data_IF_765975334796
#
_entry.id   IF_765975334796
#
_cell.length_a   1.000
_cell.length_b   1.000
_cell.length_c   1.000
_cell.angle_alpha   90.00
_cell.angle_beta   90.00
_cell.angle_gamma   90.00
#
_symmetry.space_group_name_H-M   'P 1'
#
loop_
_entity.id
_entity.type
_entity.pdbx_description
1 polymer ?
#
# COMPACT_ATOMS: atom_id res chain seq x y z
N UNK A 1 6.98 1.92 10.48
CA UNK A 1 5.96 2.60 10.31
C UNK A 1 5.04 2.08 11.27
N UNK A 2 4.43 2.66 12.31
CA UNK A 2 3.19 2.46 13.05
C UNK A 2 2.40 3.38 13.47
N UNK A 3 1.07 3.74 13.15
CA UNK A 3 0.31 4.22 14.14
C UNK A 3 0.04 4.47 15.22
N UNK A 4 0.30 5.31 16.09
CA UNK A 4 0.23 5.08 17.95
C UNK A 4 -1.53 6.04 17.75
N UNK A 5 -1.96 7.05 17.21
CA UNK A 5 -3.39 7.33 17.01
C UNK A 5 -3.52 7.47 15.96
N UNK A 6 -4.52 7.94 15.33
CA UNK A 6 -5.20 8.48 14.12
C UNK A 6 -6.24 9.39 15.11
N UNK A 7 -6.18 10.91 14.15
CA UNK A 7 -7.35 11.69 14.70
C UNK A 7 -8.02 12.41 13.51
N UNK A 8 -9.41 12.08 13.35
CA UNK A 8 -10.55 12.42 12.55
C UNK A 8 -11.01 13.28 12.64
N UNK A 9 -10.62 14.82 12.74
CA UNK A 9 -10.86 15.78 13.16
C UNK A 9 -12.23 16.76 12.29
N UNK A 10 -11.73 16.88 10.93
CA UNK A 10 -13.16 16.73 10.25
C UNK A 10 -12.91 16.31 8.66
N UNK A 11 -13.46 15.22 9.23
CA UNK A 11 -13.38 14.15 7.48
C UNK A 11 -14.34 13.40 7.35
N UNK A 12 -15.26 13.47 6.34
CA UNK A 12 -16.31 12.77 6.09
C UNK A 12 -17.49 13.42 7.06
N UNK A 13 -18.14 12.06 7.55
CA UNK A 13 -18.74 12.32 8.84
C UNK A 13 -18.35 12.34 10.10
N UNK A 14 -17.02 12.49 10.34
CA UNK A 14 -16.35 12.86 11.68
C UNK A 14 -15.83 13.62 11.83
N UNK A 15 -16.42 14.58 13.05
CA UNK A 15 -16.01 15.57 14.07
C UNK A 15 -15.18 15.08 15.17
N UNK A 16 -13.99 15.73 15.08
CA UNK A 16 -12.82 15.27 16.56
C UNK A 16 -12.86 13.90 16.87
N UNK A 17 -12.83 12.97 16.19
CA UNK A 17 -12.64 11.60 16.39
C UNK A 17 -11.45 10.88 16.31
N UNK A 18 -11.03 10.18 17.79
CA UNK A 18 -9.62 9.95 17.64
C UNK A 18 -9.88 7.85 17.97
N UNK A 19 -8.41 7.79 17.26
CA UNK A 19 -8.86 6.16 17.28
C UNK A 19 -7.22 5.55 17.65
N UNK A 20 -6.92 5.02 18.99
CA UNK A 20 -5.54 5.65 19.74
C UNK A 20 -5.66 4.09 19.44
N UNK A 21 -4.16 3.45 19.30
CA UNK A 21 -3.31 2.13 18.85
C UNK A 21 -2.48 1.98 20.04
N UNK A 22 -2.61 0.96 21.52
CA UNK A 22 -2.33 0.65 21.86
C UNK A 22 -0.92 -0.32 21.76
N UNK A 23 0.27 -0.04 21.84
CA UNK A 23 1.58 -0.63 21.87
C UNK A 23 1.15 -2.25 22.57
N UNK A 24 1.11 -3.61 22.14
CA UNK A 24 0.76 -4.94 22.56
C UNK A 24 1.90 -5.73 21.97
N UNK A 25 1.88 -7.46 22.82
CA UNK A 25 2.26 -8.12 22.06
C UNK A 25 0.92 -9.64 22.02
N UNK A 26 0.05 -9.57 21.09
CA UNK A 26 1.25 -8.96 19.33
C UNK A 26 0.36 -7.51 19.31
N UNK A 27 0.71 -7.02 18.05
CA UNK A 27 0.50 -5.28 17.62
C UNK A 27 -0.78 -5.50 16.93
N UNK A 28 -1.77 -6.34 17.33
CA UNK A 28 -2.92 -6.53 16.58
C UNK A 28 -4.41 -5.19 16.85
N UNK A 29 -4.60 -4.78 16.02
CA UNK A 29 -5.84 -3.84 16.40
C UNK A 29 -7.27 -3.93 15.50
N UNK A 30 -8.43 -4.24 16.03
CA UNK A 30 -9.30 -4.15 15.27
C UNK A 30 -10.05 -2.82 15.39
N UNK A 31 -10.94 -2.47 14.31
CA UNK A 31 -11.68 -1.48 14.44
C UNK A 31 -12.78 -2.10 13.83
N UNK A 32 -13.89 -1.87 14.42
CA UNK A 32 -14.77 -2.53 14.06
C UNK A 32 -16.54 -1.64 14.23
N UNK A 33 -17.52 -1.67 13.67
CA UNK A 33 -18.53 -1.29 13.73
C UNK A 33 -19.55 -1.62 12.51
N UNK A 34 -20.77 -1.11 12.68
CA UNK A 34 -22.04 -1.62 11.86
C UNK A 34 -21.70 -0.75 10.54
N UNK A 35 -22.61 -1.17 9.08
CA UNK A 35 -21.84 -0.19 8.08
C UNK A 35 -22.32 1.11 8.09
N UNK A 36 -21.71 1.60 7.64
CA UNK A 36 -21.86 3.38 6.95
C UNK A 36 -20.98 4.16 8.20
N UNK A 37 -20.95 3.31 9.52
CA UNK A 37 -19.71 3.89 10.94
C UNK A 37 -18.32 4.18 10.38
N UNK A 38 -18.10 4.75 9.18
CA UNK A 38 -16.66 5.06 8.87
C UNK A 38 -15.83 4.27 8.96
N UNK A 39 -15.76 2.89 8.58
CA UNK A 39 -14.24 2.05 8.88
C UNK A 39 -13.69 2.13 7.47
N UNK A 40 -14.40 2.44 5.96
CA UNK A 40 -13.72 3.21 5.11
C UNK A 40 -13.30 4.37 4.71
N UNK A 41 -14.15 5.15 5.46
CA UNK A 41 -13.41 6.42 5.48
C UNK A 41 -12.66 6.78 6.72
N UNK A 42 -12.11 6.32 7.46
CA UNK A 42 -10.97 5.80 8.55
C UNK A 42 -10.14 5.55 7.47
N UNK A 43 -9.87 4.67 6.94
CA UNK A 43 -9.17 3.85 5.78
C UNK A 43 -8.48 4.84 4.76
N UNK A 44 -9.55 5.54 4.34
CA UNK A 44 -9.28 6.68 3.29
C UNK A 44 -8.62 7.64 3.89
N UNK A 45 -8.84 8.43 5.12
CA UNK A 45 -8.05 9.23 5.72
C UNK A 45 -6.37 8.58 6.33
N UNK A 46 -6.28 7.56 6.37
CA UNK A 46 -4.61 7.00 6.26
C UNK A 46 -4.41 7.07 5.14
N UNK A 47 -4.72 7.16 3.94
CA UNK A 47 -4.04 7.34 2.96
C UNK A 47 -4.11 9.14 2.38
N UNK A 48 -4.96 9.67 3.07
CA UNK A 48 -5.16 11.06 2.71
C UNK A 48 -3.73 11.70 3.57
N UNK A 49 -3.81 11.23 4.85
CA UNK A 49 -3.07 12.13 5.87
C UNK A 49 -1.26 11.27 5.01
N UNK A 50 -1.13 10.25 4.47
CA UNK A 50 0.32 9.68 4.62
C UNK A 50 0.74 10.19 2.81
N UNK A 51 -0.29 10.52 2.04
CA UNK A 51 0.17 10.84 0.72
C UNK A 51 -0.34 12.03 0.17
N UNK A 52 -0.93 12.70 0.92
CA UNK A 52 -2.00 14.37 0.36
C UNK A 52 -3.48 13.83 0.00
N UNK A 53 -4.30 14.69 0.16
CA UNK A 53 -5.61 14.70 -0.35
C UNK A 53 -5.56 14.80 -1.57
N UNK A 54 -6.70 13.95 -2.87
CA UNK A 54 -6.48 14.30 -3.92
C UNK A 54 -7.03 15.69 -4.21
N UNK A 55 -7.11 15.95 -5.37
CA UNK A 55 -7.76 17.32 -6.00
C UNK A 55 -9.41 17.39 -5.18
N UNK A 56 -10.38 15.95 -5.73
CA UNK A 56 -11.57 15.66 -5.44
C UNK A 56 -11.71 14.83 -4.24
N UNK A 57 -11.55 15.68 -2.95
CA UNK A 57 -11.75 14.29 -1.93
C UNK A 57 -13.30 13.98 -1.93
N UNK A 58 -13.80 12.58 -2.05
CA UNK A 58 -15.34 12.70 -2.20
C UNK A 58 -16.01 12.36 -0.38
N UNK A 59 -14.77 12.97 0.62
CA UNK A 59 -15.20 13.40 2.12
C UNK A 59 -15.68 14.66 2.48
N UNK A 60 -16.28 15.30 1.32
CA UNK A 60 -16.07 16.70 1.90
C UNK A 60 -17.79 16.99 2.24
N UNK A 61 -18.73 16.16 2.20
CA UNK A 61 -20.01 16.11 2.48
C UNK A 61 -20.98 17.28 3.74
N UNK A 62 -19.94 16.73 4.35
CA UNK A 62 -20.75 17.47 5.94
C UNK A 62 -19.75 18.61 6.05
N UNK A 63 -18.21 18.85 5.96
CA UNK A 63 -17.34 20.01 5.45
C UNK A 63 -16.85 20.31 4.12
N UNK A 64 -16.75 21.64 4.43
CA UNK A 64 -15.97 22.50 3.24
C UNK A 64 -14.39 21.79 3.01
N UNK A 65 -13.68 21.66 1.72
CA UNK A 65 -12.67 21.48 1.65
C UNK A 65 -11.17 21.83 2.71
N UNK A 66 -11.60 23.27 2.54
CA UNK A 66 -10.89 24.08 3.66
C UNK A 66 -10.89 23.72 4.92
N UNK A 67 -11.74 22.93 5.40
CA UNK A 67 -11.90 21.96 6.73
C UNK A 67 -11.50 20.98 7.00
N UNK A 68 -11.38 20.01 5.87
CA UNK A 68 -10.74 18.40 5.80
C UNK A 68 -9.73 18.79 6.48
N UNK A 69 -9.73 18.00 7.64
CA UNK A 69 -8.19 17.58 8.38
C UNK A 69 -8.21 16.42 9.00
N UNK A 70 -7.24 15.36 8.88
CA UNK A 70 -7.20 14.69 9.35
C UNK A 70 -5.09 14.60 10.02
N UNK A 71 -5.14 13.63 11.65
CA UNK A 71 -4.03 13.96 11.88
C UNK A 71 -3.52 12.44 12.45
N UNK A 72 -2.03 12.44 12.59
CA UNK A 72 -1.97 10.77 13.47
C UNK A 72 -1.17 11.40 14.33
N UNK A 73 -0.31 10.35 15.14
CA UNK A 73 1.26 9.98 16.02
C UNK A 73 1.55 8.82 15.13
N UNK A 74 2.54 8.71 14.49
CA UNK A 74 3.34 8.16 13.98
C UNK A 74 4.72 7.58 14.68
N UNK A 75 5.07 6.38 14.92
CA UNK A 75 6.21 5.82 15.36
C UNK A 75 7.25 4.78 14.27
N UNK A 76 8.60 5.19 13.92
CA UNK A 76 9.60 4.66 13.15
C UNK A 76 10.68 4.81 14.31
N UNK A 77 11.14 3.10 13.92
CA UNK A 77 12.41 3.30 14.87
C UNK A 77 12.63 4.03 15.90
N UNK A 78 11.93 3.82 16.99
CA UNK A 78 11.37 4.63 18.22
C UNK A 78 11.68 5.94 18.65
N UNK A 79 11.27 6.77 17.34
CA UNK A 79 11.25 8.55 17.36
C UNK A 79 9.58 8.62 17.08
N UNK A 80 8.76 9.23 17.68
CA UNK A 80 7.81 10.09 17.65
C UNK A 80 7.71 10.98 16.49
N UNK A 81 6.56 10.88 15.63
CA UNK A 81 6.18 12.44 14.94
C UNK A 81 4.94 12.34 15.15
N UNK A 82 4.35 13.18 15.99
CA UNK A 82 2.68 14.06 15.53
C UNK A 82 2.80 15.09 14.52
N UNK A 83 2.18 14.45 13.81
CA UNK A 83 1.69 15.37 12.30
C UNK A 83 -0.36 15.33 12.11
N UNK A 84 -0.35 16.77 11.81
CA UNK A 84 -1.62 16.64 10.57
C UNK A 84 -1.51 16.92 9.03
N UNK A 85 -2.39 16.99 8.46
CA UNK A 85 -2.40 17.34 7.09
C UNK A 85 -4.15 17.85 6.81
N UNK A 86 -3.89 19.15 5.99
CA UNK A 86 -5.44 19.73 6.27
C UNK A 86 -5.17 19.48 4.38
N UNK A 87 -6.27 19.76 3.99
CA UNK A 87 -6.96 19.58 2.36
C UNK A 87 -6.17 21.02 1.59
N UNK A 88 -5.51 20.74 0.75
CA UNK A 88 -5.33 22.26 0.10
C UNK A 88 -4.06 21.55 -1.35
N UNK A 89 -2.97 22.20 -2.16
CA UNK A 89 -1.97 21.81 -3.47
C UNK A 89 -0.61 22.12 -2.30
N UNK A 90 -0.85 22.80 -1.80
CA UNK A 90 0.53 23.24 -1.19
C UNK A 90 0.90 23.35 0.24
N UNK A 91 1.86 23.25 1.52
CA UNK A 91 2.30 23.32 2.47
C UNK A 91 0.67 22.94 3.86
N UNK A 92 0.69 21.39 3.10
CA UNK A 92 -0.41 20.92 3.19
C UNK A 92 -0.16 19.90 5.28
N UNK A 93 1.03 19.20 4.99
CA UNK A 93 1.27 18.76 6.55
C UNK A 93 1.72 19.76 7.34
N UNK A 94 1.35 19.71 8.19
CA UNK A 94 1.42 20.26 9.76
C UNK A 94 1.72 19.47 11.01
N UNK A 95 2.77 19.79 11.72
CA UNK A 95 3.25 19.51 12.85
C UNK A 95 2.46 19.37 13.99
N UNK A 96 3.14 18.78 15.20
CA UNK A 96 3.01 18.66 16.23
C UNK A 96 2.45 20.20 16.73
N UNK A 97 3.19 20.93 16.38
CA UNK A 97 2.88 22.60 17.04
C UNK A 97 2.73 23.75 16.21
N UNK A 98 1.70 23.02 15.15
CA UNK A 98 0.78 23.83 14.25
C UNK A 98 1.83 24.86 13.27
N UNK A 99 2.98 24.59 12.91
CA UNK A 99 4.25 24.77 12.08
C UNK A 99 3.97 23.80 10.48
N UNK A 100 4.49 24.51 9.90
CA UNK A 100 4.75 23.98 8.77
C UNK A 100 5.75 22.62 8.72
N UNK A 101 5.33 21.30 8.37
CA UNK A 101 6.19 19.91 8.56
C UNK A 101 6.42 19.93 6.97
N UNK A 102 8.13 20.10 7.23
CA UNK A 102 8.60 18.88 5.81
C UNK A 102 8.01 17.73 5.44
N UNK A 103 7.44 17.78 4.01
CA UNK A 103 6.92 16.82 3.24
C UNK A 103 8.49 15.40 3.21
N UNK A 104 9.54 16.04 3.65
CA UNK A 104 10.39 14.98 3.41
C UNK A 104 10.59 13.80 4.67
N UNK A 105 9.84 14.45 5.77
CA UNK A 105 10.25 13.32 7.22
C UNK A 105 9.19 12.69 6.66
N UNK A 106 7.92 13.11 6.23
CA UNK A 106 7.00 12.12 5.93
C UNK A 106 7.27 11.21 5.08
N UNK A 107 7.81 11.09 3.75
CA UNK A 107 8.24 10.66 2.68
C UNK A 107 9.73 9.68 3.37
N UNK A 108 10.29 9.97 4.21
CA UNK A 108 11.39 9.22 4.73
C UNK A 108 10.60 7.84 5.20
N UNK A 109 9.52 7.84 6.15
CA UNK A 109 9.23 7.16 7.09
C UNK A 109 8.70 6.24 5.91
N UNK A 110 8.00 6.91 4.80
CA UNK A 110 7.28 5.94 3.84
C UNK A 110 8.46 4.91 3.10
N UNK A 111 9.65 5.30 3.07
CA UNK A 111 10.36 3.89 2.38
C UNK A 111 10.24 3.89 0.93
N UNK A 112 9.52 5.35 -0.12
CA UNK A 112 9.52 5.18 -1.13
C UNK A 112 8.09 4.35 -1.34
N UNK A 113 7.42 4.46 -0.69
CA UNK A 113 5.58 3.74 -1.15
C UNK A 113 5.19 4.70 -1.52
N UNK A 114 4.25 4.53 -2.22
CA UNK A 114 3.53 5.67 -3.50
C UNK A 114 1.77 5.05 -2.56
N UNK A 115 1.11 6.16 -2.92
CA UNK A 115 -0.10 6.13 -2.50
C UNK A 115 -0.95 4.67 -3.20
N UNK A 116 -0.59 4.47 -4.29
CA UNK A 116 -0.58 3.57 -4.89
C UNK A 116 -0.11 2.09 -4.23
N UNK A 117 1.10 2.15 -3.90
CA UNK A 117 1.75 0.49 -3.69
C UNK A 117 0.96 0.03 -2.61
N UNK A 118 0.69 1.26 -1.59
CA UNK A 118 0.20 1.41 -0.11
C UNK A 118 -1.14 0.79 0.19
N UNK A 119 -1.82 0.79 -1.30
CA UNK A 119 -3.53 0.89 -1.60
C UNK A 119 -3.12 -0.37 -1.54
N UNK A 120 -2.49 -1.31 -2.53
CA UNK A 120 -2.64 -2.82 -2.68
C UNK A 120 -1.61 -3.32 -1.89
N UNK A 121 -0.86 -2.82 -1.08
CA UNK A 121 0.40 -3.87 0.01
C UNK A 121 -0.68 -3.40 1.58
N UNK A 122 -1.55 -2.35 1.72
CA UNK A 122 -1.78 -2.19 2.82
C UNK A 122 -3.66 -2.21 3.36
N UNK A 123 -4.38 -1.61 1.94
CA UNK A 123 -5.94 -1.52 2.00
C UNK A 123 -6.14 -2.86 1.20
N UNK A 124 -7.21 -3.23 1.88
CA UNK A 124 -8.55 -4.14 1.05
C UNK A 124 -9.69 -3.68 1.07
N UNK A 125 -10.23 -3.22 0.06
CA UNK A 125 -11.29 -2.92 -0.25
C UNK A 125 -12.43 -3.75 -1.54
N UNK A 126 -13.91 -3.77 -1.39
CA UNK A 126 -14.49 -4.73 -2.01
C UNK A 126 -14.04 -3.76 -3.76
N UNK A 127 -14.14 -2.62 -3.90
CA UNK A 127 -13.67 -2.16 -5.19
C UNK A 127 -12.07 -2.37 -5.86
N UNK A 128 -11.35 -2.75 -4.44
CA UNK A 128 -9.79 -2.96 -5.31
C UNK A 128 -9.76 -5.07 -5.32
N UNK A 129 -10.35 -5.13 -4.60
CA UNK A 129 -10.78 -6.81 -5.04
C UNK A 129 -11.42 -7.23 -5.92
N UNK A 130 -12.65 -6.69 -6.50
CA UNK A 130 -12.86 -6.06 -7.49
C UNK A 130 -12.29 -5.90 -9.07
N UNK A 131 -11.40 -5.27 -8.57
CA UNK A 131 -10.21 -4.33 -9.48
C UNK A 131 -9.39 -5.64 -9.81
N UNK A 132 -8.77 -5.83 -8.49
CA UNK A 132 -7.65 -7.44 -9.11
C UNK A 132 -8.05 -8.20 -9.23
N UNK A 133 -9.23 -8.88 -8.87
CA UNK A 133 -9.66 -9.95 -9.63
C UNK A 133 -10.08 -9.61 -10.77
N UNK A 134 -10.36 -8.85 -11.67
CA UNK A 134 -10.46 -8.57 -13.05
C UNK A 134 -9.45 -8.21 -13.94
N UNK A 135 -8.20 -7.40 -12.93
CA UNK A 135 -6.86 -7.58 -13.21
C UNK A 135 -5.93 -8.85 -13.31
N UNK A 136 -6.38 -10.11 -12.42
CA UNK A 136 -5.84 -11.26 -12.52
C UNK A 136 -6.28 -12.29 -13.39
N UNK A 137 -7.46 -12.24 -13.78
CA UNK A 137 -8.30 -12.55 -15.48
C UNK A 137 -7.65 -12.05 -16.71
N UNK A 138 -7.87 -10.78 -16.87
CA UNK A 138 -7.30 -9.77 -17.76
C UNK A 138 -5.58 -9.99 -17.76
N UNK A 139 -4.94 -10.64 -16.91
CA UNK A 139 -3.28 -10.63 -16.96
C UNK A 139 -3.04 -12.21 -17.64
N UNK A 140 -4.03 -13.00 -17.85
CA UNK A 140 -3.77 -14.35 -18.42
C UNK A 140 -2.37 -14.37 -18.82
N UNK A 141 -1.77 -13.13 -19.25
CA UNK A 141 -0.50 -13.01 -19.54
C UNK A 141 0.62 -12.71 -18.44
N UNK A 142 1.72 -12.59 -18.80
CA UNK A 142 3.63 -12.22 -17.89
C UNK A 142 3.01 -10.89 -17.12
N UNK A 143 2.60 -9.73 -18.03
CA UNK A 143 2.64 -8.42 -17.64
C UNK A 143 2.16 -8.23 -16.73
N UNK A 144 0.23 -8.71 -16.54
CA UNK A 144 -0.16 -8.42 -15.35
C UNK A 144 0.30 -9.28 -13.45
N UNK A 145 1.08 -10.53 -14.19
CA UNK A 145 1.40 -10.90 -12.41
C UNK A 145 2.89 -9.79 -12.59
N UNK A 146 3.61 -9.57 -13.17
CA UNK A 146 4.65 -8.26 -13.02
C UNK A 146 4.14 -7.07 -12.62
N UNK A 147 2.94 -6.49 -12.34
CA UNK A 147 2.39 -5.24 -12.42
C UNK A 147 1.99 -5.72 -10.54
N UNK A 148 1.22 -7.06 -10.53
CA UNK A 148 0.58 -7.30 -9.09
C UNK A 148 1.62 -7.41 -7.98
N UNK A 149 3.27 -8.43 -8.24
CA UNK A 149 4.59 -8.38 -8.26
C UNK A 149 4.74 -6.83 -7.77
N UNK A 150 4.98 -5.94 -8.38
CA UNK A 150 4.99 -4.41 -8.38
C UNK A 150 4.48 -3.80 -7.05
N UNK A 151 2.53 -4.07 -7.47
CA UNK A 151 1.66 -2.94 -6.53
C UNK A 151 2.09 -3.77 -4.59
N UNK A 152 2.52 -5.37 -5.04
CA UNK A 152 2.42 -5.82 -3.35
C UNK A 152 4.04 -5.55 -2.92
N UNK A 153 4.86 -5.43 -3.72
CA UNK A 153 6.45 -4.75 -3.18
C UNK A 153 7.11 -6.89 -3.39
N UNK A 154 5.85 -7.14 -3.97
CA UNK A 154 7.15 -8.75 -4.45
C UNK A 154 7.81 -8.81 -5.70
N UNK A 155 8.06 -8.05 -6.12
CA UNK A 155 8.69 -7.72 -7.53
C UNK A 155 10.00 -8.92 -7.55
N UNK A 156 10.70 -8.62 -6.42
CA UNK A 156 11.96 -9.80 -6.38
C UNK A 156 11.96 -10.86 -5.91
N UNK A 157 10.37 -11.66 -5.69
CA UNK A 157 9.77 -12.76 -5.48
C UNK A 157 9.26 -12.97 -7.04
N UNK A 158 9.12 -12.48 -8.18
CA UNK A 158 8.89 -12.58 -9.62
C UNK A 158 9.52 -12.68 -10.25
N UNK A 159 10.97 -11.69 -10.09
CA UNK A 159 12.13 -11.95 -10.85
C UNK A 159 13.02 -13.06 -10.50
N UNK A 160 12.87 -13.37 -9.00
CA UNK A 160 13.50 -15.13 -8.62
C UNK A 160 12.80 -15.89 -9.51
N UNK A 161 11.45 -15.85 -9.43
CA UNK A 161 10.79 -16.73 -10.08
C UNK A 161 10.87 -17.03 -11.51
N UNK A 162 11.08 -16.05 -12.58
CA UNK A 162 11.58 -15.99 -13.61
C UNK A 162 12.86 -16.40 -14.03
N UNK A 163 13.56 -16.23 -13.34
CA UNK A 163 15.18 -16.48 -13.25
C UNK A 163 15.12 -18.34 -12.86
N UNK A 164 14.43 -18.64 -12.06
CA UNK A 164 14.61 -20.14 -11.54
C UNK A 164 13.32 -20.98 -13.22
N UNK A 165 12.64 -20.33 -13.59
CA UNK A 165 11.92 -20.71 -14.72
C UNK A 165 12.86 -20.75 -15.64
N UNK A 166 13.61 -19.87 -16.16
CA UNK A 166 14.48 -19.83 -17.58
C UNK A 166 15.84 -21.19 -17.06
N UNK A 167 16.34 -21.38 -15.16
CA UNK A 167 17.41 -22.57 -15.65
C UNK A 167 16.47 -23.64 -15.79
N UNK A 168 15.27 -23.81 -15.11
CA UNK A 168 14.73 -24.85 -15.55
C UNK A 168 14.06 -25.35 -16.59
N UNK A 169 13.87 -24.22 -17.86
CA UNK A 169 13.75 -24.52 -19.39
C UNK A 169 15.24 -24.57 -19.74
N UNK A 170 16.60 -24.48 -19.35
CA UNK A 170 17.64 -25.09 -19.76
C UNK A 170 18.24 -25.78 -19.14
N UNK A 171 17.60 -26.78 -18.46
CA UNK A 171 17.86 -27.86 -18.10
C UNK A 171 16.95 -29.21 -19.03
N UNK A 172 15.37 -28.53 -18.64
CA UNK A 172 14.49 -29.52 -19.43
C UNK A 172 13.31 -28.76 -19.64
N UNK A 173 12.72 -29.84 -20.86
CA UNK A 173 11.63 -28.97 -20.89
C UNK A 173 10.35 -30.45 -21.93
N UNK A 174 9.05 -30.11 -21.76
CA UNK A 174 8.11 -31.12 -22.50
C UNK A 174 8.61 -31.57 -24.53
N UNK A 175 9.18 -30.45 -24.62
CA UNK A 175 10.06 -30.68 -26.23
C UNK A 175 11.27 -30.91 -25.80
N UNK A 176 11.49 -31.73 -26.75
CA UNK A 176 13.11 -32.17 -26.93
C UNK A 176 13.83 -30.25 -27.89
N UNK A 177 14.98 -30.12 -26.91
CA UNK A 177 15.62 -28.83 -27.47
C UNK A 177 17.83 -29.48 -27.46
N UNK A 178 18.03 -29.49 -28.72
CA UNK A 178 19.70 -29.77 -28.91
C UNK A 178 20.47 -28.39 -27.53
N UNK A 179 19.75 -27.51 -27.36
CA UNK A 179 20.45 -26.50 -26.64
C UNK A 179 20.16 -27.02 -24.54
N UNK A 180 19.65 -28.00 -24.77
CA UNK A 180 18.76 -28.00 -23.27
C UNK A 180 20.11 -29.51 -23.35
N UNK A 181 20.22 -29.63 -21.22
CA UNK A 181 21.31 -29.75 -21.35
C UNK A 181 21.06 -31.64 -20.99
N UNK A 182 19.36 -31.93 -20.72
CA UNK A 182 19.48 -33.09 -20.48
C UNK A 182 19.25 -33.87 -21.76
N UNK A 183 19.02 -33.11 -22.83
CA UNK A 183 18.50 -33.49 -24.08
C UNK A 183 20.10 -33.72 -25.18
N UNK A 184 21.11 -32.85 -24.21
CA UNK A 184 22.50 -33.32 -24.81
C UNK A 184 23.18 -34.98 -24.31
N UNK A 185 23.17 -35.03 -22.72
CA UNK A 185 23.22 -35.72 -21.78
C UNK A 185 23.24 -37.42 -22.21
N UNK A 186 21.43 -37.04 -22.52
CA UNK A 186 20.23 -38.33 -23.37
C UNK A 186 21.36 -39.02 -24.22
N UNK A 187 21.43 -38.09 -25.36
CA UNK A 187 22.11 -38.21 -26.51
C UNK A 187 23.32 -39.09 -26.86
N UNK A 188 24.37 -38.49 -25.47
CA UNK A 188 25.58 -38.86 -25.50
C UNK A 188 25.64 -39.59 -24.88
N UNK A 189 24.48 -40.42 -24.05
CA UNK A 189 24.49 -41.80 -23.68
C UNK A 189 23.72 -42.78 -24.24
N UNK A 190 23.13 -42.57 -25.19
CA UNK A 190 22.11 -43.30 -25.85
C UNK A 190 23.36 -43.80 -27.57
N UNK A 191 24.52 -43.01 -27.85
CA UNK A 191 25.41 -42.85 -28.62
C UNK A 191 26.59 -44.16 -28.54
#
# INVERSE_FOLDING_TARGET
MRFVSLALERYGHFEDCELSFRSGVPDLHIVYGANEAGKTTAMAAVSDLLFGFPTRSPYNFVYDYSLLRVGAVLEDGGRTLGCRRKKGTSGTPIGADDGALDEGVLLAMLRGQTRETFGLSFSLSQEGLRAGGRAMVAAQDDLGRALFAAGSGLTGVSDELSRLEEEADAIWAPRASGKRSFTVAQRDLEA
#
